data_IF_412821819744
#
_entry.id   IF_412821819744
#
_cell.length_a   1.000
_cell.length_b   1.000
_cell.length_c   1.000
_cell.angle_alpha   90.00
_cell.angle_beta   90.00
_cell.angle_gamma   90.00
#
_symmetry.space_group_name_H-M   'P 1'
#
loop_
_entity.id
_entity.type
_entity.pdbx_description
1 polymer ?
#
# COMPACT_ATOMS: atom_id res chain seq x y z
N UNK A 1 14.22 10.49 6.19
CA UNK A 1 12.52 10.64 5.98
C UNK A 1 12.04 12.43 6.10
N UNK A 2 11.40 13.11 5.80
CA UNK A 2 10.62 14.10 6.61
C UNK A 2 9.01 14.20 6.71
N UNK A 3 8.33 14.43 7.89
CA UNK A 3 6.98 13.75 8.07
C UNK A 3 6.16 15.82 8.60
N UNK A 4 5.41 15.81 7.44
CA UNK A 4 4.60 16.99 7.74
C UNK A 4 3.26 16.70 8.55
N UNK A 5 3.52 16.58 9.61
CA UNK A 5 2.14 16.40 10.85
C UNK A 5 1.74 17.55 11.22
N UNK A 6 0.85 17.76 9.98
CA UNK A 6 0.30 18.99 9.76
C UNK A 6 -0.98 19.13 10.98
N UNK A 7 -1.74 17.89 11.30
CA UNK A 7 -2.85 18.03 12.74
C UNK A 7 -2.68 17.67 13.97
N UNK A 8 -1.22 17.35 14.15
CA UNK A 8 -0.57 17.30 15.43
C UNK A 8 0.07 18.05 16.21
N UNK A 9 0.29 18.29 17.45
CA UNK A 9 1.41 18.65 18.19
C UNK A 9 2.85 18.46 18.36
N UNK A 10 4.00 18.88 18.10
CA UNK A 10 5.15 18.20 18.65
C UNK A 10 5.46 17.09 19.61
N UNK A 11 4.55 17.55 21.07
CA UNK A 11 4.55 17.26 22.33
C UNK A 11 3.47 15.34 21.93
N UNK A 12 2.54 15.87 21.07
CA UNK A 12 1.96 14.59 20.68
C UNK A 12 2.18 13.51 19.65
N UNK A 13 3.31 13.82 19.06
CA UNK A 13 4.37 13.41 18.01
C UNK A 13 5.66 12.98 18.59
N UNK A 14 5.85 13.36 19.77
CA UNK A 14 6.92 13.23 20.63
C UNK A 14 6.35 11.44 21.22
N UNK A 15 5.19 11.53 22.16
CA UNK A 15 4.60 10.84 23.10
C UNK A 15 4.48 9.68 22.18
N UNK A 16 3.60 9.29 21.08
CA UNK A 16 3.92 8.71 19.90
C UNK A 16 4.85 7.92 19.25
N UNK A 17 5.74 8.12 19.13
CA UNK A 17 7.34 7.70 18.90
C UNK A 17 7.83 7.14 19.94
N UNK A 18 7.73 7.87 21.46
CA UNK A 18 8.39 6.92 22.23
C UNK A 18 7.32 5.99 22.82
N UNK A 19 6.05 5.50 21.97
CA UNK A 19 5.42 4.50 22.51
C UNK A 19 5.53 3.52 21.15
N UNK A 20 6.11 3.66 19.91
CA UNK A 20 6.56 3.22 19.09
C UNK A 20 7.92 2.06 19.16
N UNK A 21 8.77 3.40 19.23
CA UNK A 21 10.13 2.51 19.48
C UNK A 21 10.97 3.62 20.57
N UNK A 22 11.95 2.79 21.19
CA UNK A 22 12.67 3.59 22.08
C UNK A 22 14.45 4.24 21.07
N UNK A 23 14.08 3.98 19.97
CA UNK A 23 15.59 4.48 19.38
C UNK A 23 14.79 5.02 17.82
N UNK A 24 14.69 6.16 17.72
CA UNK A 24 14.31 6.85 16.51
C UNK A 24 15.40 7.24 15.25
N UNK A 25 15.39 6.81 14.10
CA UNK A 25 15.87 6.61 13.20
C UNK A 25 16.58 8.18 13.47
N UNK A 26 18.17 8.15 12.94
CA UNK A 26 18.99 9.39 12.40
C UNK A 26 18.04 9.83 10.87
N UNK A 27 17.97 10.95 10.17
CA UNK A 27 17.53 11.43 9.49
C UNK A 27 16.38 11.43 9.41
N UNK A 28 15.02 11.16 10.32
CA UNK A 28 13.86 11.68 10.41
C UNK A 28 13.32 13.16 10.93
N UNK A 29 13.22 13.67 10.39
CA UNK A 29 12.57 14.87 10.12
C UNK A 29 10.98 15.12 10.26
N UNK A 30 10.38 16.21 11.91
CA UNK A 30 8.96 16.65 11.53
C UNK A 30 9.04 18.69 11.59
N UNK A 31 7.83 18.36 10.92
CA UNK A 31 7.44 19.73 10.73
C UNK A 31 5.71 20.22 11.35
N UNK A 32 5.55 20.28 11.40
CA UNK A 32 3.82 20.51 12.71
C UNK A 32 3.27 22.05 11.94
N UNK A 33 3.74 22.76 10.72
CA UNK A 33 2.95 23.38 9.82
C UNK A 33 3.63 23.67 8.58
N UNK A 34 2.82 24.21 7.77
CA UNK A 34 3.43 24.63 6.80
C UNK A 34 2.86 25.50 5.95
N UNK A 35 3.10 26.28 4.64
CA UNK A 35 2.38 26.83 3.75
C UNK A 35 1.55 25.85 3.26
N UNK A 36 0.24 26.56 2.11
CA UNK A 36 0.17 25.82 1.03
C UNK A 36 0.75 25.71 -0.06
N UNK A 37 0.58 24.71 -1.33
CA UNK A 37 0.79 24.92 -2.81
C UNK A 37 1.12 26.11 -3.36
N UNK A 38 -0.13 26.96 -3.21
CA UNK A 38 0.29 28.30 -3.74
C UNK A 38 1.14 29.46 -3.12
N UNK A 39 1.05 28.77 -1.88
CA UNK A 39 2.03 29.84 -0.62
C UNK A 39 3.74 29.66 -0.46
N UNK A 40 3.59 28.63 -1.49
CA UNK A 40 5.43 28.21 -1.32
C UNK A 40 5.84 27.26 -0.56
N UNK A 41 5.24 26.11 -0.41
CA UNK A 41 5.59 24.96 0.53
C UNK A 41 6.29 24.05 -0.38
N UNK A 42 6.16 24.17 -1.78
CA UNK A 42 6.96 23.55 -3.16
C UNK A 42 8.21 23.93 -3.28
N UNK A 43 8.48 25.46 -2.82
CA UNK A 43 9.94 26.12 -2.52
C UNK A 43 10.35 25.35 -1.33
N UNK A 44 10.10 25.78 -0.40
CA UNK A 44 10.11 25.07 0.94
C UNK A 44 10.76 23.67 1.16
N UNK A 45 10.45 22.97 0.04
CA UNK A 45 10.69 21.29 -0.03
C UNK A 45 11.88 21.39 -0.84
N UNK A 46 12.15 22.11 -1.66
CA UNK A 46 12.80 22.29 -2.42
C UNK A 46 14.46 22.77 -1.91
N UNK A 47 14.17 23.40 -0.57
CA UNK A 47 15.16 23.83 0.18
C UNK A 47 15.47 23.11 1.04
N UNK A 48 14.43 22.64 1.73
CA UNK A 48 14.54 21.66 2.62
C UNK A 48 15.42 20.15 2.37
N UNK A 49 14.51 19.39 0.54
CA UNK A 49 16.06 18.94 -0.12
C UNK A 49 17.35 19.09 -0.13
N UNK A 50 17.46 20.30 -0.34
CA UNK A 50 18.82 20.72 -0.74
C UNK A 50 19.80 20.75 0.52
N UNK A 51 18.96 21.11 1.74
CA UNK A 51 19.79 20.93 2.88
C UNK A 51 19.70 19.47 3.31
N UNK A 52 19.03 18.61 3.25
CA UNK A 52 18.97 17.38 3.62
C UNK A 52 18.95 16.34 2.19
N UNK A 53 20.11 16.01 1.32
CA UNK A 53 19.51 15.43 0.27
C UNK A 53 19.49 14.00 0.28
N UNK A 54 19.86 13.57 1.11
CA UNK A 54 19.68 12.15 1.87
C UNK A 54 17.80 11.50 2.06
N UNK A 55 17.69 12.72 2.36
CA UNK A 55 16.02 12.50 2.69
C UNK A 55 15.13 11.62 0.92
N UNK A 56 14.95 10.62 1.18
CA UNK A 56 13.99 10.07 -0.19
C UNK A 56 12.18 10.11 -0.17
N UNK A 57 12.31 10.08 1.24
CA UNK A 57 10.66 10.17 1.64
C UNK A 57 9.85 11.23 2.42
N UNK A 58 8.93 11.90 1.82
CA UNK A 58 8.09 12.89 2.44
C UNK A 58 6.99 12.98 2.32
N UNK A 59 6.53 12.65 3.44
CA UNK A 59 4.83 12.20 3.72
C UNK A 59 4.24 13.73 4.76
N UNK A 60 3.14 13.93 4.42
CA UNK A 60 2.09 14.83 4.72
C UNK A 60 1.19 14.38 5.12
N UNK A 61 0.64 14.74 6.41
CA UNK A 61 -0.04 14.36 6.74
C UNK A 61 -0.73 15.58 7.77
N UNK A 62 -2.20 16.43 6.72
CA UNK A 62 -3.08 15.45 5.61
C UNK A 62 -2.87 16.72 4.65
N UNK A 63 -2.61 16.28 3.41
CA UNK A 63 -2.64 16.61 2.24
C UNK A 63 -4.10 18.14 2.24
N UNK A 64 -5.15 17.46 2.98
CA UNK A 64 -6.27 18.64 2.84
C UNK A 64 -5.48 19.80 3.84
N UNK A 65 -4.78 19.78 4.52
CA UNK A 65 -4.18 21.11 4.68
C UNK A 65 -3.58 22.00 4.04
N UNK A 66 -2.65 21.26 2.65
CA UNK A 66 -1.49 22.05 2.09
C UNK A 66 -1.84 22.85 0.81
N UNK A 67 -3.88 21.95 0.44
CA UNK A 67 -4.76 22.27 -0.70
C UNK A 67 -4.59 24.28 -0.51
N UNK A 68 -4.83 24.40 -1.61
CA UNK A 68 -5.03 25.68 -1.94
C UNK A 68 -6.53 25.98 -1.96
N UNK A 69 -6.84 26.86 -1.00
CA UNK A 69 -8.69 26.79 -0.61
C UNK A 69 -9.59 27.20 -1.91
N UNK A 70 -9.91 26.39 -2.47
CA UNK A 70 -10.99 26.38 -3.12
C UNK A 70 -12.83 26.39 -3.37
N UNK A 71 -13.29 26.78 -3.46
CA UNK A 71 -14.93 26.73 -3.10
C UNK A 71 -15.37 25.84 -3.59
N UNK A 72 -15.27 25.38 -4.73
CA UNK A 72 -15.62 24.43 -5.50
C UNK A 72 -14.80 23.31 -5.53
N UNK A 73 -14.80 21.69 -5.17
CA UNK A 73 -14.52 20.33 -5.48
C UNK A 73 -14.52 20.27 -6.90
N UNK A 74 -13.61 19.97 -7.95
CA UNK A 74 -13.55 19.74 -8.97
C UNK A 74 -12.82 19.07 -9.53
N UNK A 75 -12.72 17.90 -10.64
CA UNK A 75 -11.87 17.09 -11.36
C UNK A 75 -10.53 17.64 -11.52
N UNK A 76 -10.63 18.60 -11.96
CA UNK A 76 -9.45 19.43 -13.03
C UNK A 76 -9.31 20.32 -11.85
N UNK A 77 -9.52 21.03 -10.43
CA UNK A 77 -8.84 21.48 -9.35
C UNK A 77 -7.87 20.74 -8.48
N UNK A 78 -8.06 19.27 -8.53
CA UNK A 78 -8.06 18.18 -7.44
C UNK A 78 -6.72 17.71 -8.39
N UNK A 79 -6.68 17.17 -9.80
CA UNK A 79 -5.76 17.00 -10.98
C UNK A 79 -4.74 17.70 -10.70
N UNK A 80 -4.80 19.38 -10.94
CA UNK A 80 -3.72 20.08 -11.10
C UNK A 80 -2.91 20.06 -9.94
N UNK A 81 -3.28 20.25 -8.46
CA UNK A 81 -2.31 20.67 -7.39
C UNK A 81 -1.91 19.07 -7.03
N UNK A 82 -2.53 18.05 -7.60
CA UNK A 82 -1.62 16.68 -7.32
C UNK A 82 -0.41 16.59 -8.59
N UNK A 83 -0.56 17.01 -9.86
CA UNK A 83 0.50 17.20 -10.61
C UNK A 83 1.41 17.70 -10.13
N UNK A 84 1.68 19.17 -10.12
CA UNK A 84 2.20 19.90 -9.18
C UNK A 84 3.44 19.42 -8.37
N UNK A 85 2.88 18.51 -7.44
CA UNK A 85 3.42 17.73 -6.30
C UNK A 85 4.21 16.77 -6.96
N UNK A 86 3.55 15.81 -7.59
CA UNK A 86 4.53 14.91 -9.12
C UNK A 86 5.27 15.50 -9.41
N UNK A 87 5.19 16.50 -10.08
CA UNK A 87 6.57 17.26 -11.04
C UNK A 87 7.41 17.40 -9.84
N UNK A 88 7.35 18.10 -8.17
CA UNK A 88 8.00 18.34 -7.54
C UNK A 88 8.82 16.67 -7.17
N UNK A 89 7.85 15.86 -6.90
CA UNK A 89 8.91 14.83 -6.52
C UNK A 89 9.61 14.15 -7.29
N UNK A 90 8.92 13.94 -9.14
CA UNK A 90 10.03 14.30 -10.03
C UNK A 90 11.63 14.76 -10.29
N UNK A 91 11.21 16.48 -9.72
CA UNK A 91 12.53 16.91 -9.90
C UNK A 91 13.37 16.57 -9.03
N UNK A 92 13.00 16.52 -7.84
CA UNK A 92 13.55 16.27 -5.98
C UNK A 92 14.36 14.78 -6.06
N UNK A 93 13.49 13.77 -7.02
CA UNK A 93 13.84 12.02 -7.06
C UNK A 93 13.40 11.60 -5.16
N UNK A 94 12.12 12.39 -5.24
CA UNK A 94 11.63 11.42 -3.89
C UNK A 94 10.36 10.96 -4.13
N UNK A 95 9.56 10.12 -2.94
CA UNK A 95 8.74 9.45 -2.87
C UNK A 95 7.95 10.33 -2.02
N UNK A 96 6.76 10.86 -2.30
CA UNK A 96 5.59 11.38 -1.83
C UNK A 96 4.00 11.09 -1.41
N UNK A 97 4.45 10.69 0.02
CA UNK A 97 3.14 9.95 0.46
C UNK A 97 2.30 10.93 1.31
N UNK A 98 1.01 11.32 0.55
CA UNK A 98 -0.10 12.26 1.11
C UNK A 98 -1.12 11.36 1.82
N UNK A 99 -1.05 12.03 3.38
CA UNK A 99 -2.26 11.10 3.49
C UNK A 99 -3.81 12.03 3.43
N UNK A 100 -4.91 10.75 3.45
CA UNK A 100 -6.09 12.03 3.08
C UNK A 100 -7.14 11.06 3.35
N UNK A 101 -8.13 12.24 4.25
CA UNK A 101 -9.37 11.28 4.63
C UNK A 101 -9.77 10.34 3.91
N UNK A 102 -11.11 9.23 4.47
CA UNK A 102 -12.17 8.69 3.09
C UNK A 102 -13.31 9.31 3.50
N UNK A 103 -14.15 9.06 2.78
CA UNK A 103 -15.65 9.55 3.06
C UNK A 103 -16.27 8.31 3.95
N UNK A 104 -17.45 8.59 4.70
CA UNK A 104 -18.23 8.21 5.68
C UNK A 104 -19.22 7.31 4.69
N UNK A 105 -18.91 6.90 3.51
CA UNK A 105 -19.62 6.13 2.51
C UNK A 105 -19.17 4.75 2.41
N UNK A 106 -20.53 3.66 2.40
CA UNK A 106 -19.86 2.31 1.93
C UNK A 106 -20.47 2.05 0.23
N UNK A 107 -18.72 2.28 0.41
CA UNK A 107 -18.53 1.40 -1.43
C UNK A 107 -17.78 0.00 -1.69
N UNK A 108 -18.14 -0.87 -2.60
CA UNK A 108 -17.53 -2.20 -2.49
C UNK A 108 -16.23 -2.21 -3.13
N UNK A 109 -15.49 -0.62 -3.60
CA UNK A 109 -14.52 -0.18 -4.22
C UNK A 109 -13.66 0.36 -2.70
N UNK A 110 -12.78 0.06 -2.17
CA UNK A 110 -12.41 1.02 -1.33
C UNK A 110 -11.67 2.58 -1.72
N UNK A 111 -11.50 2.15 -2.89
CA UNK A 111 -10.58 2.81 -3.74
C UNK A 111 -11.60 4.29 -3.62
N UNK A 112 -12.82 4.03 -4.11
CA UNK A 112 -14.14 4.77 -4.52
C UNK A 112 -14.27 5.81 -2.85
N UNK A 113 -13.80 5.45 -2.09
CA UNK A 113 -14.32 5.91 -0.84
C UNK A 113 -13.12 7.25 -0.41
N UNK A 114 -11.89 7.27 -1.09
CA UNK A 114 -11.37 8.51 -1.44
C UNK A 114 -12.28 9.69 -1.10
N UNK A 115 -12.03 10.33 -0.22
CA UNK A 115 -12.74 12.04 -0.41
C UNK A 115 -12.17 12.82 -1.46
N UNK A 116 -12.56 14.24 -2.07
CA UNK A 116 -12.46 14.17 -3.37
C UNK A 116 -13.54 13.95 -4.53
N UNK A 117 -12.39 14.11 -5.56
CA UNK A 117 -13.04 13.83 -7.11
C UNK A 117 -12.41 12.60 -7.19
N UNK A 118 -12.53 11.81 -8.21
CA UNK A 118 -11.42 10.73 -9.01
C UNK A 118 -10.56 11.46 -9.76
N UNK A 119 -10.59 12.32 -9.64
CA UNK A 119 -9.01 13.50 -10.36
C UNK A 119 -7.46 13.01 -9.02
N UNK A 120 -8.12 12.76 -7.79
CA UNK A 120 -7.18 12.28 -6.74
C UNK A 120 -6.91 10.95 -7.29
N UNK A 121 -7.48 10.10 -7.24
CA UNK A 121 -7.16 8.47 -8.00
C UNK A 121 -6.48 8.27 -8.96
N UNK A 122 -6.38 9.76 -9.81
CA UNK A 122 -6.28 9.06 -11.11
C UNK A 122 -4.55 10.06 -11.38
N UNK A 123 -4.70 10.97 -10.41
CA UNK A 123 -2.80 11.50 -10.93
C UNK A 123 -1.53 10.76 -9.58
N UNK A 124 -1.87 9.48 -9.01
CA UNK A 124 -1.38 9.06 -8.05
C UNK A 124 -0.62 7.66 -8.94
N UNK A 125 0.37 7.06 -8.57
CA UNK A 125 1.06 6.38 -8.80
C UNK A 125 0.52 4.75 -8.27
N UNK A 126 0.36 5.33 -7.08
CA UNK A 126 -0.48 4.23 -6.02
C UNK A 126 -1.25 5.07 -5.03
N UNK A 127 -2.24 4.01 -4.30
CA UNK A 127 -3.19 4.01 -3.72
C UNK A 127 -3.33 3.18 -2.45
N UNK A 128 -3.05 3.51 -1.36
CA UNK A 128 -3.58 2.70 -0.22
C UNK A 128 -4.75 2.95 0.62
N UNK A 129 -5.09 2.21 0.85
CA UNK A 129 -6.72 2.42 1.98
C UNK A 129 -6.25 1.74 2.78
N UNK A 130 -6.92 2.38 4.27
CA UNK A 130 -6.65 1.68 5.18
C UNK A 130 -8.41 1.70 5.81
N UNK A 131 -8.99 0.67 6.31
CA UNK A 131 -10.29 0.63 6.16
C UNK A 131 -10.88 -0.38 7.50
N UNK A 132 -11.48 0.20 8.40
CA UNK A 132 -11.94 -0.16 9.63
C UNK A 132 -13.71 -0.55 9.35
N UNK A 133 -14.15 -1.65 9.94
CA UNK A 133 -15.51 -1.36 10.23
C UNK A 133 -16.08 -1.20 11.25
N UNK A 134 -15.21 -0.47 12.71
CA UNK A 134 -15.83 0.09 13.64
C UNK A 134 -14.69 1.00 14.00
N UNK A 135 -14.57 1.98 15.07
CA UNK A 135 -13.75 2.56 15.84
C UNK A 135 -12.96 1.72 16.53
N UNK A 136 -13.75 1.16 17.42
CA UNK A 136 -13.23 0.12 18.38
C UNK A 136 -12.83 -0.90 18.10
N UNK A 137 -12.47 -1.27 16.33
CA UNK A 137 -12.02 -2.41 16.04
C UNK A 137 -10.67 -2.77 16.49
N UNK A 138 -9.61 -3.68 16.67
CA UNK A 138 -8.66 -3.75 16.73
C UNK A 138 -8.07 -4.50 14.92
N UNK A 139 -9.23 -4.93 13.94
CA UNK A 139 -8.76 -5.16 12.82
C UNK A 139 -9.26 -3.89 11.73
N UNK A 140 -8.11 -3.98 11.18
CA UNK A 140 -8.42 -3.26 9.82
C UNK A 140 -8.41 -3.80 8.26
N UNK A 141 -8.75 -3.50 7.43
CA UNK A 141 -8.23 -4.21 6.12
C UNK A 141 -7.63 -3.01 5.51
N UNK A 142 -6.15 -3.28 5.03
CA UNK A 142 -5.33 -2.20 4.16
C UNK A 142 -5.23 -2.94 3.03
N UNK A 143 -5.68 -2.10 1.73
CA UNK A 143 -5.79 -2.29 0.47
C UNK A 143 -4.68 -1.38 -0.27
N UNK A 144 -4.26 -1.94 -1.15
CA UNK A 144 -3.09 -1.14 -1.83
C UNK A 144 -3.28 -1.44 -3.35
N UNK A 145 -3.26 -0.60 -4.09
CA UNK A 145 -3.63 -0.23 -5.83
C UNK A 145 -2.80 0.72 -6.34
N UNK A 146 -1.83 -0.15 -7.79
CA UNK A 146 -1.47 1.30 -8.35
C UNK A 146 -0.60 0.67 -9.76
N UNK A 147 -0.12 1.59 -10.42
CA UNK A 147 0.80 1.24 -12.12
C UNK A 147 1.59 0.14 -11.89
N UNK A 148 2.23 0.33 -10.68
CA UNK A 148 3.68 -0.72 -10.84
C UNK A 148 3.54 -1.82 -9.41
N UNK A 149 2.39 -1.77 -8.82
CA UNK A 149 1.95 -2.93 -8.20
C UNK A 149 0.80 -3.81 -8.40
N UNK A 150 1.14 -5.19 -7.69
CA UNK A 150 -0.52 -5.69 -7.84
C UNK A 150 -1.36 -5.08 -6.79
N UNK A 151 -2.63 -5.04 -7.39
CA UNK A 151 -3.91 -5.27 -6.26
C UNK A 151 -3.80 -5.82 -4.94
N UNK A 152 -3.83 -5.36 -3.96
CA UNK A 152 -3.51 -6.23 -2.75
C UNK A 152 -4.40 -6.19 -1.55
N UNK A 153 -4.74 -6.91 -0.73
CA UNK A 153 -5.41 -6.94 0.50
C UNK A 153 -4.79 -7.62 1.79
N UNK A 154 -5.00 -6.55 2.93
CA UNK A 154 -4.24 -7.14 3.61
C UNK A 154 -4.97 -7.34 4.89
N UNK A 155 -5.33 -8.04 5.61
CA UNK A 155 -5.66 -7.69 7.20
C UNK A 155 -4.68 -7.44 8.57
N UNK A 156 -4.88 -6.33 9.02
CA UNK A 156 -3.97 -5.79 9.90
C UNK A 156 -4.80 -5.99 11.09
N UNK A 157 -3.81 -6.16 12.78
CA UNK A 157 -4.71 -6.01 13.55
C UNK A 157 -3.65 -5.40 14.33
N UNK A 158 -4.13 -4.12 15.45
CA UNK A 158 -3.68 -3.11 15.84
C UNK A 158 -3.20 -3.61 17.43
N UNK A 159 -1.55 -3.88 17.31
CA UNK A 159 -1.30 -3.98 18.99
C UNK A 159 -1.53 -2.13 19.58
N UNK A 160 -2.48 -2.45 20.84
CA UNK A 160 -2.38 -1.19 21.63
C UNK A 160 -1.44 -0.50 22.63
N UNK A 161 -0.52 -1.37 22.77
CA UNK A 161 0.85 -1.24 23.71
C UNK A 161 1.79 -0.61 22.97
N UNK A 162 2.08 -1.10 21.75
CA UNK A 162 2.97 -0.76 20.70
C UNK A 162 2.58 0.35 19.57
N UNK A 163 1.04 0.79 19.42
CA UNK A 163 0.22 1.22 18.40
C UNK A 163 0.96 0.56 17.19
N UNK A 164 1.18 -0.42 16.88
CA UNK A 164 1.84 -1.27 15.36
C UNK A 164 0.89 -1.92 14.82
N UNK A 165 0.63 -1.86 14.11
CA UNK A 165 -0.23 -2.79 12.79
C UNK A 165 0.07 -4.13 12.20
N UNK A 166 -0.21 -4.89 13.10
CA UNK A 166 0.70 -6.09 12.43
C UNK A 166 0.15 -7.24 11.42
N UNK A 167 0.67 -7.40 10.59
CA UNK A 167 -0.21 -8.20 9.38
C UNK A 167 -0.23 -9.39 9.88
N UNK A 168 -2.07 -9.98 9.88
CA UNK A 168 -2.25 -11.30 10.02
C UNK A 168 -2.73 -11.83 8.77
N UNK A 169 -3.00 -11.31 7.63
CA UNK A 169 -3.34 -12.75 6.19
C UNK A 169 -3.14 -11.20 4.93
N UNK A 170 -2.79 -11.72 3.82
CA UNK A 170 -2.25 -10.92 2.89
C UNK A 170 -2.28 -12.14 1.24
N UNK A 171 -2.98 -11.28 0.77
CA UNK A 171 -3.29 -11.84 -0.59
C UNK A 171 -2.50 -12.31 -1.42
N UNK A 172 -0.89 -11.65 -1.52
CA UNK A 172 0.13 -12.48 -2.19
C UNK A 172 1.04 -13.22 -1.26
N UNK A 173 1.06 -13.38 -0.24
CA UNK A 173 2.10 -13.92 0.89
C UNK A 173 0.92 -15.21 1.31
N UNK A 174 -0.07 -14.61 1.57
CA UNK A 174 -0.67 -15.74 2.20
C UNK A 174 -2.00 -16.17 1.12
N UNK A 175 -1.73 -16.50 0.03
CA UNK A 175 -3.12 -16.55 -1.03
C UNK A 175 -4.07 -18.26 -0.83
N UNK A 176 -3.30 -18.75 -0.14
CA UNK A 176 -4.16 -19.53 0.67
C UNK A 176 -5.56 -19.36 1.50
N UNK A 177 -5.53 -18.19 2.18
CA UNK A 177 -6.35 -17.80 2.78
C UNK A 177 -7.57 -17.17 2.13
N UNK A 178 -7.44 -16.56 0.72
CA UNK A 178 -8.48 -15.56 0.33
C UNK A 178 -8.74 -16.90 -1.33
N UNK A 179 -8.21 -17.85 -1.43
CA UNK A 179 -8.40 -18.52 -2.64
C UNK A 179 -10.04 -19.09 -2.15
N UNK A 180 -11.00 -19.99 -3.28
CA UNK A 180 -11.84 -20.49 -3.02
C UNK A 180 -11.55 -21.88 -2.54
N UNK A 181 -12.08 -22.47 -1.48
CA UNK A 181 -11.56 -23.88 -1.61
C UNK A 181 -10.86 -25.23 -3.33
N UNK A 182 -11.90 -24.58 -3.76
CA UNK A 182 -11.81 -25.48 -5.02
C UNK A 182 -10.34 -25.34 -5.81
N UNK A 183 -10.06 -24.14 -5.74
CA UNK A 183 -8.67 -23.63 -6.00
C UNK A 183 -7.84 -23.86 -5.14
N UNK A 184 -7.82 -24.14 -3.36
CA UNK A 184 -7.27 -24.85 -2.92
C UNK A 184 -6.52 -25.78 -2.84
N UNK A 185 -7.83 -26.80 -3.61
CA UNK A 185 -7.94 -28.13 -4.02
C UNK A 185 -6.80 -28.61 -5.05
N UNK A 186 -6.87 -27.48 -5.84
CA UNK A 186 -6.59 -27.28 -7.20
C UNK A 186 -4.57 -27.46 -6.73
N UNK A 187 -4.23 -26.32 -5.98
CA UNK A 187 -3.02 -25.90 -5.32
C UNK A 187 -2.12 -27.23 -4.58
N UNK A 188 -2.94 -27.75 -3.50
CA UNK A 188 -2.82 -29.34 -3.05
C UNK A 188 -2.25 -30.25 -3.85
N UNK A 189 -3.22 -30.54 -5.00
CA UNK A 189 -3.46 -31.43 -5.92
C UNK A 189 -1.99 -30.85 -6.58
N UNK A 190 -1.70 -29.71 -7.43
CA UNK A 190 -0.86 -29.32 -8.33
C UNK A 190 1.21 -29.80 -7.56
N UNK A 191 0.69 -29.26 -5.86
CA UNK A 191 1.87 -29.53 -5.40
C UNK A 191 2.34 -30.92 -5.14
N UNK A 192 1.31 -31.94 -5.29
CA UNK A 192 1.70 -33.36 -5.28
C UNK A 192 2.54 -33.86 -6.91
N UNK A 193 1.24 -33.54 -8.21
CA UNK A 193 1.71 -33.70 -9.01
C UNK A 193 2.76 -32.75 -9.90
N UNK A 194 3.25 -31.83 -9.76
CA UNK A 194 4.01 -30.66 -9.87
C UNK A 194 3.49 -30.27 -11.73
N UNK A 195 3.29 -31.36 -12.77
CA UNK A 195 2.34 -30.97 -14.04
C UNK A 195 1.35 -32.11 -14.20
N UNK A 196 0.15 -31.01 -15.00
CA UNK A 196 -1.22 -31.75 -15.40
C UNK A 196 -1.27 -31.16 -16.79
N UNK A 197 -1.75 -31.83 -17.66
CA UNK A 197 -1.92 -32.07 -19.12
C UNK A 197 -3.32 -32.54 -19.42
N UNK A 198 -4.16 -31.81 -19.44
CA UNK A 198 -5.96 -32.80 -19.64
C UNK A 198 -6.74 -32.21 -20.01
N UNK A 199 -8.07 -31.97 -19.85
CA UNK A 199 -9.04 -31.11 -20.43
C UNK A 199 -9.69 -30.68 -18.90
N UNK A 200 -10.39 -29.92 -19.03
CA UNK A 200 -10.60 -29.28 -17.87
C UNK A 200 -11.78 -30.02 -17.03
N UNK A 201 -12.20 -30.97 -17.67
CA UNK A 201 -12.92 -31.82 -17.28
C UNK A 201 -12.70 -32.96 -16.08
N UNK A 202 -11.80 -33.43 -16.58
CA UNK A 202 -10.75 -34.54 -16.37
C UNK A 202 -9.87 -33.61 -14.78
N UNK A 203 -9.36 -32.29 -14.98
CA UNK A 203 -9.14 -31.80 -13.85
C UNK A 203 -9.91 -31.30 -12.90
N UNK A 204 -11.39 -30.85 -13.02
CA UNK A 204 -12.35 -30.77 -12.41
C UNK A 204 -12.32 -32.69 -11.09
N UNK A 205 -12.67 -33.25 -12.23
CA UNK A 205 -12.41 -34.75 -12.05
C UNK A 205 -11.79 -35.14 -10.94
N UNK A 206 -10.00 -34.82 -11.05
CA UNK A 206 -9.12 -34.76 -10.11
C UNK A 206 -8.86 -33.91 -8.53
N UNK A 207 -10.05 -32.80 -8.70
CA UNK A 207 -10.05 -32.20 -7.63
C UNK A 207 -10.97 -32.61 -6.74
N UNK A 208 -12.34 -33.40 -7.00
CA UNK A 208 -13.06 -34.17 -5.91
C UNK A 208 -14.12 -33.48 -5.64
N UNK A 209 -14.21 -31.86 -6.08
CA UNK A 209 -15.19 -30.80 -5.75
C UNK A 209 -16.70 -30.44 -6.80
N UNK A 210 -17.71 -30.49 -6.53
CA UNK A 210 -18.66 -30.17 -7.17
C UNK A 210 -18.74 -28.73 -7.97
N UNK A 211 -17.37 -28.96 -8.66
CA UNK A 211 -17.24 -27.93 -9.81
C UNK A 211 -17.64 -27.97 -10.81
N UNK A 212 -18.29 -27.45 -12.02
CA UNK A 212 -18.61 -27.48 -13.14
C UNK A 212 -16.91 -27.30 -14.08
N UNK A 213 -16.55 -28.49 -15.04
CA UNK A 213 -15.27 -27.66 -15.94
C UNK A 213 -15.35 -26.17 -16.42
N UNK A 214 -15.92 -25.85 -16.66
CA UNK A 214 -16.81 -24.04 -16.98
C UNK A 214 -16.47 -23.10 -16.06
N UNK A 215 -16.99 -23.77 -14.62
CA UNK A 215 -16.99 -23.38 -13.84
C UNK A 215 -15.66 -22.83 -12.93
N UNK A 216 -14.65 -23.99 -13.18
CA UNK A 216 -13.33 -24.35 -12.74
C UNK A 216 -12.40 -23.20 -13.62
N UNK A 217 -12.47 -23.03 -15.09
CA UNK A 217 -11.75 -22.56 -16.29
C UNK A 217 -11.95 -20.82 -15.67
N UNK A 218 -13.09 -20.90 -15.52
CA UNK A 218 -13.69 -19.62 -15.12
C UNK A 218 -12.92 -18.77 -13.46
N UNK A 219 -12.97 -19.33 -12.49
CA UNK A 219 -12.09 -19.25 -11.22
C UNK A 219 -10.94 -19.33 -11.97
N UNK A 220 -10.00 -20.07 -12.14
CA UNK A 220 -8.53 -20.23 -12.44
C UNK A 220 -8.39 -19.15 -13.07
N UNK A 221 -9.04 -18.53 -14.66
CA UNK A 221 -9.12 -17.38 -14.88
C UNK A 221 -8.68 -16.21 -14.01
N UNK A 222 -9.49 -16.16 -13.01
CA UNK A 222 -10.04 -15.25 -12.40
C UNK A 222 -9.03 -14.46 -11.23
N UNK A 223 -8.51 -15.69 -10.81
CA UNK A 223 -7.68 -16.14 -9.42
C UNK A 223 -6.31 -16.07 -9.66
N UNK A 224 -5.65 -15.55 -11.35
CA UNK A 224 -4.80 -16.06 -12.02
C UNK A 224 -3.31 -16.17 -11.36
N UNK A 225 -3.51 -14.75 -10.94
CA UNK A 225 -2.55 -13.69 -10.10
C UNK A 225 -2.05 -14.83 -8.73
N UNK A 226 -2.85 -14.60 -8.07
CA UNK A 226 -3.06 -15.53 -6.75
C UNK A 226 -2.50 -16.90 -6.98
N UNK A 227 -2.74 -17.82 -8.22
CA UNK A 227 -2.24 -18.98 -8.48
C UNK A 227 -0.93 -19.46 -8.31
N UNK A 228 -0.18 -17.90 -9.70
CA UNK A 228 0.38 -17.54 -10.05
C UNK A 228 1.62 -17.50 -9.02
N UNK A 229 1.08 -16.90 -7.75
CA UNK A 229 2.25 -16.44 -6.84
C UNK A 229 2.45 -17.79 -5.89
N UNK A 230 1.07 -18.21 -5.94
CA UNK A 230 1.50 -19.95 -5.13
C UNK A 230 2.00 -20.89 -6.15
N UNK A 231 3.30 -20.60 -7.03
CA UNK A 231 3.86 -21.18 -8.14
C UNK A 231 3.02 -21.98 -9.04
N UNK A 232 1.67 -21.77 -9.28
CA UNK A 232 0.41 -22.46 -9.77
C UNK A 232 0.39 -21.88 -10.83
N UNK A 233 1.29 -22.35 -12.33
CA UNK A 233 0.80 -21.77 -13.72
C UNK A 233 0.39 -22.53 -14.87
N UNK A 234 -0.52 -21.89 -15.45
CA UNK A 234 -1.65 -22.48 -16.21
C UNK A 234 -1.96 -21.86 -17.63
N UNK A 235 -2.06 -23.04 -18.78
CA UNK A 235 -2.33 -22.65 -20.06
C UNK A 235 -3.72 -23.39 -20.68
N UNK A 236 -4.09 -22.65 -21.74
CA UNK A 236 -5.20 -23.68 -22.31
C UNK A 236 -4.16 -23.61 -23.65
N UNK A 237 -3.94 -24.67 -23.93
CA UNK A 237 -3.62 -25.20 -25.68
C UNK A 237 -4.88 -25.75 -26.18
N UNK A 238 -4.82 -25.74 -27.55
CA UNK A 238 -5.71 -26.72 -28.67
C UNK A 238 -4.93 -27.63 -29.32
N UNK A 239 -5.04 -28.96 -29.59
CA UNK A 239 -4.28 -29.71 -30.31
C UNK A 239 -5.63 -30.74 -31.05
N UNK A 240 -5.01 -31.15 -32.47
CA UNK A 240 -6.37 -32.04 -33.29
C UNK A 240 -7.26 -31.95 -32.74
N UNK A 241 -8.25 -30.60 -32.73
CA UNK A 241 -9.45 -29.89 -32.61
C UNK A 241 -10.16 -29.61 -31.12
N UNK A 242 -8.99 -30.64 -30.01
CA UNK A 242 -9.76 -30.47 -28.94
C UNK A 242 -8.73 -29.64 -27.74
N UNK A 243 -9.27 -28.80 -27.12
CA UNK A 243 -8.84 -28.03 -25.99
C UNK A 243 -8.33 -28.74 -24.95
N UNK A 244 -7.13 -28.77 -24.23
CA UNK A 244 -6.77 -29.18 -23.30
C UNK A 244 -5.85 -27.89 -22.22
N UNK A 245 -5.61 -27.96 -21.00
CA UNK A 245 -4.96 -27.23 -20.22
C UNK A 245 -3.54 -27.77 -19.81
N UNK A 246 -2.81 -27.44 -20.01
CA UNK A 246 -1.58 -27.25 -19.10
C UNK A 246 -1.25 -26.49 -17.64
N UNK A 247 -1.17 -27.25 -16.87
CA UNK A 247 -0.87 -26.68 -15.45
C UNK A 247 0.42 -27.22 -14.93
N UNK A 248 1.02 -26.21 -14.39
CA UNK A 248 2.34 -26.60 -13.50
C UNK A 248 2.63 -26.20 -12.43
N UNK A 249 3.49 -26.96 -11.55
CA UNK A 249 3.91 -26.34 -10.19
C UNK A 249 5.35 -25.75 -10.41
N UNK A 250 5.33 -24.40 -9.51
CA UNK A 250 7.08 -24.15 -9.76
C UNK A 250 7.17 -24.06 -8.11
N UNK A 251 7.58 -24.27 -7.52
CA UNK A 251 7.49 -23.82 -5.87
C UNK A 251 7.88 -22.22 -6.05
N UNK A 252 7.67 -21.26 -5.19
CA UNK A 252 8.52 -19.50 -5.14
C UNK A 252 9.38 -19.97 -5.26
N UNK A 253 10.96 -19.52 -5.59
CA UNK A 253 11.68 -19.38 -4.96
C UNK A 253 11.99 -18.50 -3.50
N UNK A 254 12.24 -19.21 -1.87
CA UNK A 254 12.46 -18.28 -1.47
C UNK A 254 13.48 -16.97 -1.64
N UNK A 255 13.20 -16.11 -1.64
CA UNK A 255 13.50 -14.48 -2.00
C UNK A 255 14.34 -14.52 -0.70
N UNK A 256 15.96 -14.10 -1.20
CA UNK A 256 16.78 -13.65 -0.04
C UNK A 256 16.25 -12.74 1.11
N UNK A 257 15.78 -13.46 2.37
CA UNK A 257 15.85 -12.65 3.82
C UNK A 257 16.75 -12.65 4.34
N UNK A 258 17.72 -12.01 3.90
CA UNK A 258 19.54 -11.81 5.03
C UNK A 258 18.59 -10.44 5.09
N UNK A 259 18.10 -10.30 5.90
CA UNK A 259 18.63 -9.55 7.31
C UNK A 259 18.94 -9.78 8.36
N UNK A 260 19.94 -9.19 8.02
CA UNK A 260 21.48 -9.22 8.90
C UNK A 260 20.99 -8.28 10.43
N UNK A 261 20.63 -9.41 11.59
CA UNK A 261 20.64 -8.74 12.64
C UNK A 261 22.39 -8.29 13.35
N UNK A 262 22.34 -6.89 13.24
CA UNK A 262 23.49 -6.31 13.99
C UNK A 262 22.63 -5.28 15.38
N UNK A 263 22.97 -5.87 16.88
CA UNK A 263 22.51 -5.19 17.37
C UNK A 263 23.98 -4.18 17.85
N UNK A 264 23.34 -2.62 18.18
CA UNK A 264 24.03 -1.86 18.33
C UNK A 264 23.17 -1.02 19.54
N UNK A 265 23.51 -1.14 20.77
CA UNK A 265 22.88 -1.21 21.83
C UNK A 265 23.92 0.40 22.27
N UNK A 266 23.06 1.61 22.25
CA UNK A 266 23.66 2.61 23.03
C UNK A 266 22.76 4.07 22.80
N UNK A 267 22.71 4.32 24.05
CA UNK A 267 22.37 6.13 24.32
C UNK A 267 21.27 6.88 23.68
N UNK A 268 20.26 7.12 25.17
CA UNK A 268 19.35 8.04 24.50
C UNK A 268 19.28 9.23 25.39
N UNK A 269 18.68 10.09 24.30
CA UNK A 269 18.53 11.73 24.92
C UNK A 269 19.14 12.36 23.44
N UNK A 270 18.16 12.77 22.24
CA UNK A 270 18.10 13.37 21.61
C UNK A 270 16.98 13.92 20.82
N UNK A 271 16.71 14.99 20.96
CA UNK A 271 15.16 15.69 20.56
C UNK A 271 15.16 14.89 19.36
N UNK A 272 13.81 14.82 18.56
CA UNK A 272 13.82 14.83 17.19
C UNK A 272 13.90 15.77 16.97
N UNK A 273 14.38 16.17 15.76
CA UNK A 273 14.90 17.08 14.80
C UNK A 273 13.02 17.97 14.16
N UNK A 274 13.13 19.33 15.34
CA UNK A 274 11.75 19.99 14.18
C UNK A 274 12.29 20.87 13.32
N UNK A 275 11.48 21.14 12.31
CA UNK A 275 11.96 21.54 11.13
C UNK A 275 10.91 22.92 11.13
N UNK A 276 11.33 24.10 11.17
CA UNK A 276 10.31 25.23 10.90
C UNK A 276 9.96 25.59 9.19
N UNK A 277 8.78 25.25 8.98
CA UNK A 277 7.90 25.05 7.72
C UNK A 277 7.47 26.71 7.16
N UNK A 278 7.76 27.67 7.86
CA UNK A 278 7.34 29.04 7.65
C UNK A 278 9.13 29.51 7.90
N UNK A 279 9.29 30.79 7.27
CA UNK A 279 10.19 31.77 7.14
C UNK A 279 10.53 32.22 8.52
N UNK A 280 11.64 32.58 9.55
CA UNK A 280 11.03 33.43 10.64
C UNK A 280 10.53 34.96 10.57
N UNK A 281 10.56 35.42 9.41
CA UNK A 281 10.80 36.61 8.97
C UNK A 281 9.09 37.10 8.74
N UNK A 282 8.29 36.26 8.53
CA UNK A 282 6.81 36.43 8.48
C UNK A 282 5.57 36.12 9.97
N UNK A 283 6.41 36.25 11.09
CA UNK A 283 5.31 36.01 12.12
C UNK A 283 5.45 37.46 12.87
N UNK A 284 5.42 38.39 12.16
CA UNK A 284 4.97 39.79 12.85
C UNK A 284 3.47 40.26 12.87
#
# INVERSE_FOLDING_TARGET
MLYLCLEDSERRIQERLNTITDNVPEGMYFATGCTSIESGVCDWLRDFKRQHPEVSLIAIDTFQLIRTPTPEVSYGGDYAELRVLKELADELGICLLLVHHLRKMNDKDPVNKLSGSTGISGAVDAIFVMDKNERIDRLATFYASGRDIRDRKIQLELDKDTCVWNRISDTLTMPETTLPDELISLYYFMTGANEFIGTNTELAGYLRKDISPKGLKQMMNRYRYQLEDLGVFFESKRSNGQKYVVVKYRPPSDGDSSASSDSVSSALTDSVPFVPCVPAEDLG
#
